data_IF_482918752667
#
_entry.id   IF_482918752667
#
_cell.length_a   1.000
_cell.length_b   1.000
_cell.length_c   1.000
_cell.angle_alpha   90.00
_cell.angle_beta   90.00
_cell.angle_gamma   90.00
#
_symmetry.space_group_name_H-M   'P 1'
#
loop_
_entity.id
_entity.type
_entity.pdbx_description
1 polymer ?
#
# COMPACT_ATOMS: atom_id res chain seq x y z
N UNK A 1 14.96 12.88 50.37
CA UNK A 1 15.68 13.01 49.71
C UNK A 1 15.44 11.87 48.18
N UNK A 2 16.13 10.40 49.05
CA UNK A 2 16.16 9.21 47.75
C UNK A 2 14.81 9.36 47.05
N UNK A 3 13.64 9.15 47.68
CA UNK A 3 12.39 8.54 47.22
C UNK A 3 11.66 10.19 46.14
N UNK A 4 12.30 11.24 46.22
CA UNK A 4 11.78 12.31 45.05
C UNK A 4 12.79 12.15 44.30
N UNK A 5 14.03 11.69 44.45
CA UNK A 5 14.80 11.18 43.35
C UNK A 5 14.56 9.97 42.11
N UNK A 6 14.18 8.98 43.01
CA UNK A 6 13.18 7.69 42.13
C UNK A 6 11.69 8.23 41.60
N UNK A 7 11.02 8.89 42.28
CA UNK A 7 10.10 9.22 41.35
C UNK A 7 10.12 10.51 40.18
N UNK A 8 11.21 11.44 40.24
CA UNK A 8 11.69 11.78 39.36
C UNK A 8 12.43 11.34 37.97
N UNK A 9 12.99 10.55 38.52
CA UNK A 9 13.63 9.29 37.00
C UNK A 9 12.61 8.29 36.59
N UNK A 10 11.81 7.51 37.28
CA UNK A 10 10.40 7.05 36.31
C UNK A 10 9.64 8.24 36.35
N UNK A 11 9.52 9.25 36.27
CA UNK A 11 8.62 9.88 35.20
C UNK A 11 9.24 10.96 34.16
N UNK A 12 11.12 10.75 34.52
CA UNK A 12 11.54 11.30 32.74
C UNK A 12 11.20 9.67 31.65
N UNK A 13 11.34 8.51 32.11
CA UNK A 13 11.36 7.48 31.66
C UNK A 13 10.29 6.99 30.92
N UNK A 14 9.37 7.70 31.77
CA UNK A 14 7.74 8.07 31.34
C UNK A 14 7.86 8.63 29.71
N UNK A 15 8.35 9.72 30.22
CA UNK A 15 8.10 10.94 28.86
C UNK A 15 8.94 10.70 27.75
N UNK A 16 10.15 9.60 27.84
CA UNK A 16 10.86 9.83 26.34
C UNK A 16 10.58 8.00 25.68
N UNK A 17 9.34 7.26 26.57
CA UNK A 17 9.31 6.19 25.83
C UNK A 17 7.53 6.16 24.81
N UNK A 18 7.12 7.71 24.86
CA UNK A 18 5.84 7.77 24.64
C UNK A 18 6.30 8.67 23.30
N UNK A 19 6.83 8.12 22.15
CA UNK A 19 6.84 8.73 20.96
C UNK A 19 7.53 7.71 19.81
N UNK A 20 7.09 7.02 19.45
CA UNK A 20 6.93 6.67 17.95
C UNK A 20 6.26 7.25 17.11
N UNK A 21 7.21 8.17 16.53
CA UNK A 21 6.44 8.90 14.98
C UNK A 21 5.93 8.30 14.47
N UNK A 22 4.44 9.05 14.47
CA UNK A 22 3.48 8.43 13.45
C UNK A 22 4.47 8.40 12.02
N UNK A 23 4.87 7.18 10.80
CA UNK A 23 5.54 7.75 10.01
C UNK A 23 4.36 7.28 9.01
N UNK A 24 4.23 8.18 8.21
CA UNK A 24 3.36 8.18 6.94
C UNK A 24 4.25 7.62 6.06
N UNK A 25 4.06 6.28 5.09
CA UNK A 25 4.25 5.71 3.76
C UNK A 25 3.08 5.88 3.03
N UNK A 26 3.80 6.11 1.70
CA UNK A 26 3.30 5.87 0.30
C UNK A 26 3.32 4.62 -0.29
N UNK A 27 2.39 4.21 -0.45
CA UNK A 27 2.66 2.24 -0.98
C UNK A 27 2.76 2.77 -2.34
N UNK A 28 3.65 1.80 -3.01
CA UNK A 28 3.94 1.88 -4.34
C UNK A 28 4.06 0.57 -4.85
N UNK A 29 3.76 -0.21 -6.11
CA UNK A 29 3.85 -1.52 -6.78
C UNK A 29 5.14 -1.93 -7.43
N UNK A 30 5.75 -1.33 -7.52
CA UNK A 30 6.97 -0.49 -8.93
C UNK A 30 7.83 -2.15 -8.81
N UNK A 31 8.62 -2.35 -7.03
CA UNK A 31 8.65 -3.02 -6.82
C UNK A 31 8.59 -4.58 -6.94
N UNK A 32 7.53 -5.19 -7.20
CA UNK A 32 6.56 -6.10 -7.39
C UNK A 32 6.96 -6.99 -8.84
N UNK A 33 7.67 -7.77 -8.88
CA UNK A 33 8.09 -8.94 -9.94
C UNK A 33 6.81 -9.36 -10.93
N UNK A 34 6.30 -8.75 -11.90
CA UNK A 34 5.22 -9.24 -12.54
C UNK A 34 5.74 -9.83 -13.41
N UNK A 35 6.88 -10.62 -13.69
CA UNK A 35 7.63 -10.91 -14.95
C UNK A 35 6.74 -12.67 -15.58
N UNK A 36 6.64 -13.25 -13.86
CA UNK A 36 5.76 -14.56 -14.20
C UNK A 36 4.49 -14.70 -13.95
N UNK A 37 3.75 -13.49 -14.19
CA UNK A 37 1.95 -12.79 -14.86
C UNK A 37 1.79 -13.71 -16.14
N UNK A 38 0.83 -14.49 -16.00
CA UNK A 38 0.42 -15.07 -17.68
C UNK A 38 -0.12 -13.59 -18.06
N UNK A 39 -0.13 -13.65 -19.38
CA UNK A 39 -1.38 -12.69 -20.11
C UNK A 39 -2.63 -12.67 -19.88
N UNK A 40 -3.35 -12.27 -19.47
CA UNK A 40 -4.89 -12.15 -19.46
C UNK A 40 -5.66 -12.85 -18.37
N UNK A 41 -4.78 -12.96 -17.68
CA UNK A 41 -5.46 -13.65 -15.69
C UNK A 41 -5.49 -12.41 -15.35
N UNK A 42 -5.65 -11.30 -15.50
CA UNK A 42 -5.87 -10.47 -14.07
C UNK A 42 -4.42 -9.84 -13.97
N UNK A 43 -3.22 -10.01 -13.65
CA UNK A 43 -2.39 -9.35 -12.85
C UNK A 43 -2.06 -10.36 -11.70
N UNK A 44 -0.81 -10.18 -10.64
CA UNK A 44 -0.76 -10.36 -9.38
C UNK A 44 -1.59 -10.05 -8.57
N UNK A 45 -1.93 -11.21 -7.96
CA UNK A 45 -2.91 -11.10 -6.59
C UNK A 45 -2.24 -10.43 -5.53
N UNK A 46 -2.59 -9.11 -4.60
CA UNK A 46 -2.06 -9.02 -3.75
C UNK A 46 -2.81 -9.45 -2.51
N UNK A 47 -2.47 -10.65 -1.77
CA UNK A 47 -3.13 -11.35 -0.50
C UNK A 47 -2.30 -10.32 0.59
N UNK A 48 -0.97 -10.19 0.50
CA UNK A 48 -0.35 -9.81 2.24
C UNK A 48 0.86 -9.24 1.76
N UNK A 49 0.58 -7.50 1.47
CA UNK A 49 1.60 -7.03 0.85
C UNK A 49 1.71 -5.52 2.50
N UNK A 50 2.98 -4.97 2.47
CA UNK A 50 3.48 -4.06 3.19
C UNK A 50 2.62 -3.55 4.47
N UNK A 51 2.12 -5.06 5.28
CA UNK A 51 1.32 -5.18 6.36
C UNK A 51 -0.10 -5.05 6.17
N UNK A 52 -0.64 -5.11 5.27
CA UNK A 52 -1.96 -5.18 4.99
C UNK A 52 -2.39 -6.58 4.22
N UNK A 53 -3.55 -6.54 4.53
CA UNK A 53 -4.56 -8.02 4.05
C UNK A 53 -5.15 -7.06 2.73
N UNK A 54 -4.83 -7.45 1.16
CA UNK A 54 -5.85 -6.87 0.29
C UNK A 54 -6.82 -7.93 0.10
N UNK A 55 -8.16 -7.85 -0.44
CA UNK A 55 -8.77 -8.48 -0.72
C UNK A 55 -9.72 -7.66 -2.13
N UNK A 56 -9.70 -8.54 -3.50
CA UNK A 56 -9.96 -8.16 -4.49
C UNK A 56 -9.18 -7.09 -5.13
N UNK A 57 -8.17 -7.14 -5.07
CA UNK A 57 -6.55 -6.23 -5.43
C UNK A 57 -5.65 -7.02 -6.33
N UNK A 58 -5.50 -6.38 -7.52
CA UNK A 58 -3.86 -7.30 -8.74
C UNK A 58 -3.81 -5.92 -8.72
N UNK A 59 -2.39 -6.60 -9.65
CA UNK A 59 -1.75 -5.63 -9.66
C UNK A 59 -1.01 -6.07 -11.28
N UNK A 60 -0.98 -5.02 -12.33
CA UNK A 60 -0.89 -5.14 -13.74
C UNK A 60 0.09 -4.58 -14.02
N UNK A 61 1.29 -4.73 -15.02
CA UNK A 61 1.86 -4.26 -15.48
C UNK A 61 1.48 -3.72 -16.65
N UNK A 62 0.53 -2.79 -17.51
CA UNK A 62 -0.49 -2.87 -18.91
C UNK A 62 -0.32 -3.39 -19.71
N UNK A 63 1.44 -3.36 -20.41
CA UNK A 63 1.25 -3.81 -21.32
C UNK A 63 1.31 -5.17 -21.44
N UNK A 64 0.97 -5.94 -20.43
CA UNK A 64 1.49 -7.42 -20.40
C UNK A 64 0.38 -8.46 -19.75
N UNK A 65 -0.28 -7.63 -18.61
CA UNK A 65 -1.15 -8.08 -17.44
C UNK A 65 -2.76 -8.30 -17.92
N UNK A 66 -3.15 -7.32 -19.13
CA UNK A 66 -4.54 -7.61 -19.24
C UNK A 66 -4.98 -8.01 -20.41
N UNK A 67 -5.83 -8.79 -20.41
CA UNK A 67 -6.32 -9.40 -22.39
C UNK A 67 -7.52 -7.64 -23.05
N UNK A 68 -6.62 -7.90 -24.43
CA UNK A 68 -7.51 -6.61 -25.38
C UNK A 68 -8.83 -6.92 -25.75
N UNK A 69 -10.06 -5.96 -25.43
CA UNK A 69 -9.27 -4.78 -24.89
C UNK A 69 -9.86 -3.91 -23.54
N UNK A 70 -8.77 -3.61 -23.14
CA UNK A 70 -9.52 -2.96 -21.78
C UNK A 70 -8.49 -1.42 -21.77
N UNK A 71 -9.97 -0.56 -21.45
CA UNK A 71 -9.34 0.62 -20.63
C UNK A 71 -8.22 1.21 -20.05
N UNK A 72 -7.48 -0.08 -19.32
CA UNK A 72 -5.99 0.38 -18.76
C UNK A 72 -5.00 1.09 -19.88
N UNK A 73 -4.96 -0.32 -20.99
CA UNK A 73 -4.16 0.26 -22.08
C UNK A 73 -3.99 1.54 -22.43
N UNK A 74 -5.69 1.97 -23.00
CA UNK A 74 -5.38 3.43 -23.23
C UNK A 74 -5.49 4.58 -22.00
N UNK A 75 -5.60 4.24 -20.76
CA UNK A 75 -5.09 5.34 -19.56
C UNK A 75 -4.13 5.14 -19.04
N UNK A 76 -3.21 4.15 -20.01
CA UNK A 76 -1.56 4.35 -19.19
C UNK A 76 -0.47 5.45 -19.24
N UNK A 77 -0.58 6.58 -18.05
CA UNK A 77 0.22 7.86 -18.38
C UNK A 77 1.97 7.41 -17.98
N UNK A 78 1.96 5.90 -17.55
CA UNK A 78 3.52 5.86 -17.08
C UNK A 78 3.65 4.11 -17.18
N UNK A 79 4.49 3.92 -17.62
CA UNK A 79 5.16 2.28 -17.17
C UNK A 79 4.87 1.39 -16.26
N UNK A 80 4.16 1.90 -15.29
CA UNK A 80 4.52 1.35 -13.80
C UNK A 80 3.29 0.40 -13.50
N UNK A 81 3.21 -0.38 -12.26
CA UNK A 81 2.66 -0.80 -11.94
C UNK A 81 1.53 -0.84 -11.45
N UNK A 82 0.35 -1.23 -11.79
CA UNK A 82 -1.12 -0.78 -11.29
C UNK A 82 -1.86 -1.64 -10.30
N UNK A 83 -2.26 -1.64 -9.77
CA UNK A 83 -3.48 -2.05 -8.52
C UNK A 83 -4.52 -1.30 -9.08
N UNK A 84 -5.25 -2.63 -9.06
CA UNK A 84 -6.75 -2.29 -9.44
C UNK A 84 -8.09 -3.37 -8.94
N UNK A 85 -9.10 -2.85 -8.86
CA UNK A 85 -10.01 -3.91 -8.54
C UNK A 85 -10.64 -5.17 -9.37
N UNK A 86 -10.96 -6.38 -9.15
CA UNK A 86 -11.75 -6.77 -9.33
C UNK A 86 -13.02 -7.04 -10.29
N UNK A 87 -13.34 -7.20 -11.30
CA UNK A 87 -14.93 -7.16 -11.89
C UNK A 87 -15.75 -6.13 -11.80
N UNK A 88 -15.52 -4.73 -11.02
CA UNK A 88 -15.48 -3.86 -10.97
C UNK A 88 -16.53 -3.77 -9.24
N UNK A 89 -16.27 -5.08 -8.79
CA UNK A 89 -16.56 -5.16 -7.25
C UNK A 89 -15.33 -4.64 -6.05
N UNK A 90 -15.80 -4.25 -5.06
CA UNK A 90 -15.24 -3.66 -4.05
C UNK A 90 -13.81 -4.33 -3.47
N UNK A 91 -12.91 -3.56 -3.54
CA UNK A 91 -11.65 -3.78 -3.24
C UNK A 91 -11.78 -3.61 -1.39
N UNK A 92 -11.13 -4.44 -0.12
CA UNK A 92 -10.98 -4.17 0.83
C UNK A 92 -8.93 -4.13 0.83
N UNK A 93 -9.27 -3.39 2.25
CA UNK A 93 -7.49 -3.17 2.87
C UNK A 93 -7.75 -3.37 4.15
N UNK A 94 -7.20 -4.32 4.50
CA UNK A 94 -7.38 -5.05 6.44
C UNK A 94 -6.14 -4.81 6.78
N UNK A 95 -5.82 -4.14 8.20
CA UNK A 95 -4.94 -4.29 8.97
C UNK A 95 -4.67 -4.83 10.56
N UNK A 96 -4.37 -5.56 10.93
CA UNK A 96 -4.76 -6.08 12.36
C UNK A 96 -4.28 -5.03 13.20
N UNK A 97 -3.66 -3.82 12.94
CA UNK A 97 -3.34 -2.90 13.93
C UNK A 97 -4.07 -1.59 13.66
N UNK A 98 -4.73 -0.52 14.57
CA UNK A 98 -5.01 1.42 13.45
C UNK A 98 -4.06 1.72 12.69
N UNK A 99 -4.77 2.11 11.89
CA UNK A 99 -3.99 2.94 10.79
C UNK A 99 -4.42 4.30 9.86
N UNK A 100 -4.23 5.31 9.96
CA UNK A 100 -4.72 6.47 9.70
C UNK A 100 -5.04 6.55 7.86
N UNK A 101 -5.68 6.37 7.05
CA UNK A 101 -5.62 6.19 6.09
C UNK A 101 -6.15 7.39 5.10
N UNK A 102 -5.14 8.24 5.14
CA UNK A 102 -4.99 9.45 4.41
C UNK A 102 -5.12 9.83 2.59
N UNK A 103 -5.29 8.48 1.67
CA UNK A 103 -5.80 8.18 0.35
C UNK A 103 -5.12 7.28 -0.45
N UNK A 104 -5.65 7.19 -1.89
CA UNK A 104 -5.06 5.91 -2.52
C UNK A 104 -5.11 6.88 -3.89
N UNK A 105 -4.17 6.26 -5.05
CA UNK A 105 -4.28 6.83 -6.10
C UNK A 105 -4.16 5.44 -6.89
N UNK A 106 -4.94 4.62 -7.59
CA UNK A 106 -5.29 3.57 -8.23
C UNK A 106 -5.04 3.37 -9.76
N UNK A 107 -4.58 4.88 -10.05
CA UNK A 107 -4.24 4.90 -11.43
C UNK A 107 -2.53 4.83 -11.75
N UNK A 108 -2.43 4.30 -13.01
CA UNK A 108 -0.87 4.60 -13.68
C UNK A 108 -0.52 6.20 -13.48
N UNK A 109 0.71 6.45 -13.14
CA UNK A 109 0.79 7.50 -12.54
C UNK A 109 0.26 8.63 -12.93
N UNK A 110 0.18 9.44 -12.16
CA UNK A 110 -0.25 10.74 -12.72
C UNK A 110 0.79 11.87 -13.00
N UNK A 111 0.44 12.75 -13.87
CA UNK A 111 1.16 13.99 -14.22
C UNK A 111 1.90 14.86 -13.20
N UNK A 112 2.74 14.89 -13.46
CA UNK A 112 4.06 15.97 -12.61
C UNK A 112 3.89 17.11 -13.77
N UNK A 113 2.85 18.35 -13.18
CA UNK A 113 2.50 19.23 -13.82
C UNK A 113 4.14 20.74 -12.79
#
# INVERSE_FOLDING_TARGET
MKRFFTIMIAAILIVFGAGAGAQATVLTFDELDLSGVVPGTGGLHLDNYAGFIWENVAVVHPPIGLNDPNGYKNGVVSLDNVAYNGFGAPATIISLTSFDFNGVYLTGRGITV
#
